data_IF_503424916496
#
_entry.id   IF_503424916496
#
_cell.length_a   1.000
_cell.length_b   1.000
_cell.length_c   1.000
_cell.angle_alpha   90.00
_cell.angle_beta   90.00
_cell.angle_gamma   90.00
#
_symmetry.space_group_name_H-M   'P 1'
#
loop_
_entity.id
_entity.type
_entity.pdbx_description
1 polymer ?
#
# COMPACT_ATOMS: atom_id res chain seq x y z
N UNK A 1 -17.18 8.89 -10.58
CA UNK A 1 -16.23 9.49 -11.25
C UNK A 1 -15.15 8.47 -11.07
N UNK A 2 -13.98 7.49 -11.96
CA UNK A 2 -13.27 6.75 -11.54
C UNK A 2 -11.68 8.31 -11.38
N UNK A 3 -10.79 8.12 -10.36
CA UNK A 3 -10.49 9.07 -9.72
C UNK A 3 -8.59 8.53 -11.13
N UNK A 4 -8.27 9.64 -11.38
CA UNK A 4 -7.10 9.97 -12.62
C UNK A 4 -5.44 9.22 -11.85
N UNK A 5 -4.64 8.53 -12.77
CA UNK A 5 -3.35 8.31 -12.02
C UNK A 5 -2.87 9.58 -11.13
N UNK A 6 -3.08 10.80 -11.73
CA UNK A 6 -2.38 12.21 -11.57
C UNK A 6 -3.17 12.78 -9.77
N UNK A 7 -4.07 12.17 -10.11
CA UNK A 7 -5.27 12.44 -8.90
C UNK A 7 -4.62 11.69 -7.38
N UNK A 8 -4.11 10.60 -7.86
CA UNK A 8 -3.59 9.67 -7.04
C UNK A 8 -2.49 10.25 -6.62
N UNK A 9 -1.54 10.31 -7.42
CA UNK A 9 -0.19 10.87 -7.16
C UNK A 9 -0.34 12.18 -6.34
N UNK A 10 -1.23 12.92 -5.72
CA UNK A 10 -1.62 14.18 -5.73
C UNK A 10 -1.85 13.82 -4.13
N UNK A 11 -2.29 12.23 -3.86
CA UNK A 11 -2.43 12.02 -2.23
C UNK A 11 -1.18 11.43 -1.60
N UNK A 12 -0.52 12.64 -0.96
CA UNK A 12 0.70 12.26 -0.48
C UNK A 12 0.58 12.73 0.96
N UNK A 13 0.47 11.43 2.22
CA UNK A 13 1.71 10.34 1.80
C UNK A 13 0.65 8.69 1.85
N UNK A 14 -0.74 9.28 1.74
CA UNK A 14 -1.62 8.20 1.58
C UNK A 14 -2.80 7.92 0.64
N UNK A 15 -3.68 7.18 0.12
CA UNK A 15 -4.80 7.30 -0.32
C UNK A 15 -5.88 6.57 0.46
N UNK A 16 -6.69 7.10 0.97
CA UNK A 16 -7.88 6.55 1.44
C UNK A 16 -9.03 5.18 0.53
N UNK A 17 -9.24 4.56 1.31
CA UNK A 17 -9.61 3.12 0.82
C UNK A 17 -11.24 3.46 -0.22
N UNK A 18 -11.53 4.27 -0.25
CA UNK A 18 -12.70 4.25 -0.86
C UNK A 18 -12.24 5.09 -2.71
N UNK A 19 -11.26 5.74 -2.08
CA UNK A 19 -10.68 6.46 -3.56
C UNK A 19 -9.48 5.38 -4.16
N UNK A 20 -8.78 4.35 -3.33
CA UNK A 20 -8.26 3.29 -3.87
C UNK A 20 -9.29 2.41 -4.34
N UNK A 21 -10.30 2.14 -3.85
CA UNK A 21 -11.53 1.12 -4.57
C UNK A 21 -11.95 1.79 -6.41
N UNK A 22 -12.76 3.30 -5.83
CA UNK A 22 -12.87 4.03 -7.28
C UNK A 22 -11.63 3.28 -8.28
N UNK A 23 -10.62 4.03 -8.04
CA UNK A 23 -9.10 3.67 -9.25
C UNK A 23 -9.19 2.46 -9.51
N UNK A 24 -9.52 1.57 -8.68
CA UNK A 24 -9.12 -0.23 -9.07
C UNK A 24 -10.59 -0.58 -9.84
N UNK A 25 -11.92 0.04 -9.62
CA UNK A 25 -12.70 -0.38 -10.47
C UNK A 25 -13.68 -1.44 -9.37
N UNK A 26 -12.92 -1.92 -8.34
CA UNK A 26 -13.82 -2.78 -7.17
C UNK A 26 -14.50 -1.81 -5.66
N UNK A 27 -14.96 -2.64 -5.11
CA UNK A 27 -15.77 -2.14 -3.74
C UNK A 27 -14.45 -1.93 -3.23
N UNK A 28 -14.75 -1.18 -1.88
CA UNK A 28 -14.41 -0.89 -0.76
C UNK A 28 -13.73 -1.80 0.34
N UNK A 29 -14.43 -2.65 0.13
CA UNK A 29 -14.88 -4.13 1.52
C UNK A 29 -13.94 -4.73 0.95
N UNK A 30 -13.69 -4.98 -0.70
CA UNK A 30 -12.94 -6.50 -1.40
C UNK A 30 -11.34 -5.51 -0.93
N UNK A 31 -11.10 -4.03 -0.95
CA UNK A 31 -9.95 -3.67 -0.92
C UNK A 31 -9.30 -3.99 0.53
N UNK A 32 -9.97 -3.64 1.35
CA UNK A 32 -10.10 -3.80 3.14
C UNK A 32 -9.74 -5.52 3.03
N UNK A 33 -10.51 -6.31 2.47
CA UNK A 33 -9.79 -7.76 2.45
C UNK A 33 -8.68 -8.36 2.30
N UNK A 34 -8.51 -8.24 0.97
CA UNK A 34 -7.32 -8.21 0.29
C UNK A 34 -6.23 -7.52 0.71
N UNK A 35 -6.25 -6.41 1.62
CA UNK A 35 -5.13 -5.75 2.33
C UNK A 35 -4.99 -6.42 4.06
N UNK A 36 -6.39 -7.08 4.38
CA UNK A 36 -6.03 -8.22 5.44
C UNK A 36 -5.41 -9.37 5.46
N UNK A 37 -5.88 -10.45 4.10
CA UNK A 37 -5.70 -11.32 3.83
C UNK A 37 -4.12 -11.17 3.28
N UNK A 38 -3.24 -9.76 2.43
CA UNK A 38 -2.36 -10.27 2.13
C UNK A 38 -2.35 -10.01 0.47
N UNK A 39 -3.12 -10.17 -0.05
CA UNK A 39 -3.40 -10.33 -1.63
C UNK A 39 -3.21 -9.10 -2.47
N UNK A 40 -3.45 -7.85 -1.44
CA UNK A 40 -3.32 -6.42 -1.95
C UNK A 40 -2.41 -5.64 -1.29
N UNK A 41 -0.89 -6.22 -2.50
CA UNK A 41 0.45 -5.21 -1.52
C UNK A 41 0.49 -4.03 -1.68
N UNK A 42 -0.76 -3.07 -2.07
CA UNK A 42 -0.84 -1.72 -2.17
C UNK A 42 -0.40 -0.70 -0.77
N UNK A 43 -0.34 -1.28 -0.30
CA UNK A 43 -0.35 -0.66 1.46
C UNK A 43 -0.37 -1.80 2.55
N UNK A 44 0.01 -0.73 3.39
CA UNK A 44 -0.52 -1.48 5.75
C UNK A 44 -1.46 -1.42 5.89
N UNK A 45 -1.30 -2.42 7.02
CA UNK A 45 -2.58 -2.29 7.89
C UNK A 45 -1.85 -1.95 9.19
N UNK A 46 -2.41 -1.00 10.06
CA UNK A 46 -1.68 -0.88 11.28
C UNK A 46 -2.99 -0.86 11.96
N UNK A 47 -2.93 -1.44 12.96
CA UNK A 47 -4.74 -1.78 14.01
C UNK A 47 -5.41 -1.39 13.06
N UNK A 48 -6.38 -0.57 13.42
CA UNK A 48 -7.98 -0.68 12.47
C UNK A 48 -7.52 0.40 10.96
N UNK A 49 -6.43 0.74 10.93
CA UNK A 49 -6.49 1.75 9.94
C UNK A 49 -5.55 1.47 8.92
N UNK A 50 -6.18 1.64 7.29
CA UNK A 50 -5.16 1.37 6.39
C UNK A 50 -4.27 2.56 5.78
N UNK A 51 -3.26 2.19 5.36
CA UNK A 51 -2.32 3.31 4.57
C UNK A 51 -2.02 2.80 3.10
N UNK A 52 -3.08 3.31 2.45
CA UNK A 52 -2.56 2.82 0.92
C UNK A 52 -1.96 3.28 0.41
N UNK A 53 -0.69 3.18 -0.57
CA UNK A 53 0.65 3.90 -0.66
C UNK A 53 0.23 4.19 -2.90
N UNK A 54 0.03 5.59 -2.62
CA UNK A 54 -0.18 6.23 -3.93
C UNK A 54 0.38 5.28 -5.23
N UNK A 55 1.69 5.72 -5.02
CA UNK A 55 2.69 4.78 -5.77
C UNK A 55 2.16 3.38 -6.50
N UNK A 56 2.09 2.34 -4.87
CA UNK A 56 2.14 0.99 -5.66
C UNK A 56 0.63 0.61 -5.92
N UNK A 57 -0.52 1.40 -5.15
CA UNK A 57 -1.88 1.57 -5.97
C UNK A 57 -2.02 1.74 -7.46
N UNK A 58 -1.04 2.89 -8.10
CA UNK A 58 -0.57 3.01 -9.67
C UNK A 58 0.14 1.30 -9.80
N UNK A 59 1.00 1.34 -9.73
CA UNK A 59 2.00 0.10 -9.71
C UNK A 59 0.95 -1.25 -10.31
N UNK A 60 -0.10 -1.50 -8.99
CA UNK A 60 -0.70 -2.32 -8.88
C UNK A 60 -2.23 -2.89 -10.43
N UNK A 61 -2.22 -0.86 -10.26
CA UNK A 61 -3.33 -0.91 -11.47
C UNK A 61 -3.06 -1.31 -13.39
N UNK A 62 -1.79 -0.75 -12.98
CA UNK A 62 -0.48 -1.22 -14.54
C UNK A 62 -0.70 -2.27 -14.93
N UNK A 63 -0.87 -3.12 -13.84
CA UNK A 63 -0.48 -4.64 -13.89
C UNK A 63 1.45 -4.71 -14.42
N UNK A 64 1.79 -3.31 -13.86
CA UNK A 64 3.37 -3.42 -13.29
C UNK A 64 3.63 -3.93 -12.01
N UNK A 65 3.32 -5.13 -11.94
CA UNK A 65 3.73 -6.19 -10.91
C UNK A 65 5.08 -6.50 -10.86
N UNK A 66 6.07 -5.57 -12.05
CA UNK A 66 7.36 -6.05 -12.24
C UNK A 66 8.00 -5.51 -11.49
N UNK A 67 8.07 -5.53 -10.25
CA UNK A 67 9.26 -5.33 -9.39
C UNK A 67 9.90 -6.03 -8.18
N UNK A 68 10.53 -7.22 -8.25
CA UNK A 68 11.16 -8.16 -7.39
C UNK A 68 12.04 -7.58 -6.25
N UNK A 69 12.16 -5.85 -6.79
CA UNK A 69 13.63 -5.22 -6.18
C UNK A 69 12.92 -4.09 -5.65
N UNK A 70 11.24 -3.70 -5.46
CA UNK A 70 10.74 -3.23 -4.60
C UNK A 70 10.42 -4.10 -3.34
N UNK A 71 10.95 -5.29 -3.66
CA UNK A 71 10.18 -6.16 -2.44
C UNK A 71 11.31 -6.24 -1.39
N UNK A 72 12.87 -6.46 -2.10
CA UNK A 72 14.08 -6.01 -1.13
C UNK A 72 14.61 -5.32 -0.71
N UNK A 73 14.19 -4.17 -1.11
CA UNK A 73 14.16 -2.76 -0.20
C UNK A 73 13.51 -2.69 1.21
N UNK A 74 12.18 -2.68 0.39
CA UNK A 74 11.00 -2.84 1.75
C UNK A 74 11.27 -3.59 2.96
N UNK A 75 11.42 -4.90 2.48
CA UNK A 75 11.54 -5.95 3.64
C UNK A 75 13.15 -5.69 4.00
N UNK A 76 13.95 -5.72 3.35
CA UNK A 76 15.24 -4.71 4.03
C UNK A 76 15.16 -3.71 5.01
N UNK A 77 14.24 -2.35 4.66
CA UNK A 77 13.75 -1.65 5.97
C UNK A 77 13.03 -1.63 6.90
N UNK A 78 12.02 -2.84 6.33
CA UNK A 78 11.21 -3.55 7.89
C UNK A 78 11.85 -4.36 8.53
N UNK A 79 12.90 -4.88 7.97
CA UNK A 79 13.73 -5.98 9.21
C UNK A 79 14.88 -5.09 9.96
N UNK A 80 15.49 -3.92 9.16
CA UNK A 80 16.31 -2.80 9.89
C UNK A 80 15.43 -2.30 10.61
N UNK A 81 14.58 -1.99 10.59
CA UNK A 81 13.30 -1.15 12.18
C UNK A 81 12.73 -1.96 13.18
N UNK A 82 12.71 -3.79 12.74
CA UNK A 82 12.31 -4.27 13.76
C UNK A 82 13.71 -4.53 14.35
N UNK A 83 14.88 -4.80 14.19
CA UNK A 83 16.29 -4.91 14.57
C UNK A 83 16.89 -3.63 15.77
N UNK A 84 16.42 -2.42 15.52
CA UNK A 84 16.73 -1.42 15.95
C UNK A 84 15.37 -1.37 16.64
N UNK A 85 14.00 -1.83 16.88
CA UNK A 85 12.99 -1.78 17.80
C UNK A 85 13.00 -3.06 19.12
N UNK A 86 14.09 -3.76 18.58
CA UNK A 86 14.66 -4.62 19.59
C UNK A 86 16.09 -4.70 20.19
N UNK A 87 17.21 -3.25 19.70
CA UNK A 87 17.80 -3.45 20.55
C UNK A 87 17.49 -1.77 21.16
N UNK A 88 16.39 -0.91 20.67
CA UNK A 88 16.22 0.39 21.56
C UNK A 88 15.52 0.22 22.14
N UNK A 89 15.73 -0.44 23.69
CA UNK A 89 15.32 -0.44 24.91
C UNK A 89 16.45 -0.14 25.99
N UNK A 90 16.44 1.19 26.26
CA UNK A 90 16.95 1.66 27.45
C UNK A 90 16.32 1.14 28.68
#
# INVERSE_FOLDING_TARGET
MTPTTEEIRAHDPTVPVPVAAAYLGITPQSVREGMKDGDLPIGIKRGNRFYIYPDRLIAYRCGDTANPETDKRAVVSFLQKLIEAVEGTP
#
